data_IF_632631955679
#
_entry.id   IF_632631955679
#
_cell.length_a   1.000
_cell.length_b   1.000
_cell.length_c   1.000
_cell.angle_alpha   90.00
_cell.angle_beta   90.00
_cell.angle_gamma   90.00
#
_symmetry.space_group_name_H-M   'P 1'
#
loop_
_entity.id
_entity.type
_entity.pdbx_description
1 polymer ?
#
# COMPACT_ATOMS: atom_id res chain seq x y z
N UNK A 1 -0.93 18.91 -22.36
CA UNK A 1 0.13 17.59 -21.71
C UNK A 1 0.80 18.33 -20.68
N UNK A 2 -0.34 17.56 -19.48
CA UNK A 2 0.50 17.49 -17.87
C UNK A 2 1.76 16.70 -17.89
N UNK A 3 2.58 17.18 -17.80
CA UNK A 3 3.97 16.90 -17.03
C UNK A 3 3.44 15.73 -15.71
N UNK A 4 3.25 14.40 -15.85
CA UNK A 4 3.79 13.76 -14.36
C UNK A 4 4.92 14.01 -13.77
N UNK A 5 4.96 13.97 -12.44
CA UNK A 5 5.84 14.02 -11.41
C UNK A 5 6.41 12.90 -11.81
N UNK A 6 8.40 12.75 -11.70
CA UNK A 6 8.91 11.41 -11.79
C UNK A 6 8.52 10.07 -11.38
N UNK A 7 8.19 10.60 -10.02
CA UNK A 7 7.45 9.15 -8.88
C UNK A 7 6.56 8.66 -9.59
N UNK A 8 5.38 9.56 -10.16
CA UNK A 8 4.16 9.52 -10.81
C UNK A 8 4.34 8.22 -12.18
N UNK A 9 5.05 8.34 -13.36
CA UNK A 9 5.41 7.73 -14.01
C UNK A 9 6.37 6.38 -13.42
N UNK A 10 6.95 6.54 -12.50
CA UNK A 10 7.60 5.13 -11.77
C UNK A 10 6.57 4.16 -11.32
N UNK A 11 5.69 4.46 -10.55
CA UNK A 11 4.38 3.85 -10.08
C UNK A 11 3.94 3.52 -11.13
N UNK A 12 3.24 4.09 -11.99
CA UNK A 12 2.60 3.58 -13.53
C UNK A 12 3.20 2.83 -13.61
N UNK A 13 4.84 2.70 -14.15
CA UNK A 13 5.32 1.31 -15.17
C UNK A 13 5.24 0.18 -14.11
N UNK A 14 5.46 0.31 -13.01
CA UNK A 14 5.79 -0.62 -12.05
C UNK A 14 4.44 -1.18 -11.38
N UNK A 15 3.38 -0.70 -11.60
CA UNK A 15 2.49 -1.11 -11.55
C UNK A 15 2.11 -1.96 -12.11
N UNK A 16 1.90 -1.72 -13.88
CA UNK A 16 1.44 -2.25 -14.83
C UNK A 16 2.77 -3.66 -15.08
N UNK A 17 3.77 -3.69 -14.83
CA UNK A 17 4.94 -4.52 -14.39
C UNK A 17 4.36 -5.87 -13.36
N UNK A 18 3.40 -5.32 -12.67
CA UNK A 18 3.13 -6.03 -11.14
C UNK A 18 2.20 -6.56 -12.29
N UNK A 19 0.97 -5.99 -12.50
CA UNK A 19 -0.29 -6.62 -12.92
C UNK A 19 -0.38 -7.48 -14.86
N UNK A 20 1.29 -7.49 -14.72
CA UNK A 20 1.13 -8.48 -16.33
C UNK A 20 1.82 -9.83 -15.06
N UNK A 21 3.07 -9.43 -14.47
CA UNK A 21 3.52 -10.77 -14.34
C UNK A 21 2.52 -11.60 -13.40
N UNK A 22 1.28 -11.00 -12.43
CA UNK A 22 0.21 -11.67 -11.98
C UNK A 22 -1.06 -12.07 -12.49
N UNK A 23 -0.82 -12.21 -14.26
CA UNK A 23 -2.37 -11.83 -14.89
C UNK A 23 -3.07 -12.97 -14.97
N UNK A 24 -2.50 -14.17 -14.72
CA UNK A 24 -3.07 -15.41 -14.54
C UNK A 24 -3.72 -15.91 -13.16
N UNK A 25 -3.66 -14.95 -11.78
CA UNK A 25 -4.04 -14.59 -10.53
C UNK A 25 -5.28 -14.19 -10.62
N UNK A 26 -5.65 -14.86 -9.51
CA UNK A 26 -7.19 -14.16 -8.92
C UNK A 26 -6.80 -12.43 -8.57
N UNK A 27 -8.26 -12.14 -8.63
CA UNK A 27 -8.19 -10.38 -8.22
C UNK A 27 -7.87 -10.57 -6.73
N UNK A 28 -8.43 -11.04 -6.00
CA UNK A 28 -7.88 -11.17 -4.84
C UNK A 28 -6.46 -12.05 -4.71
N UNK A 29 -6.02 -12.77 -5.32
CA UNK A 29 -4.57 -13.76 -4.98
C UNK A 29 -3.81 -11.91 -5.41
N UNK A 30 -3.86 -11.33 -6.19
CA UNK A 30 -2.79 -9.80 -6.82
C UNK A 30 -2.98 -9.30 -5.36
N UNK A 31 -4.25 -8.92 -5.02
CA UNK A 31 -4.53 -7.74 -4.00
C UNK A 31 -3.51 -8.32 -2.49
N UNK A 32 -4.04 -9.73 -1.92
CA UNK A 32 -3.54 -10.01 -0.59
C UNK A 32 -2.07 -10.65 -0.48
N UNK A 33 -1.13 -11.34 -1.66
CA UNK A 33 -0.01 -10.84 -2.52
C UNK A 33 0.76 -9.77 -1.91
N UNK A 34 0.18 -8.63 -2.85
CA UNK A 34 1.20 -7.40 -2.33
C UNK A 34 0.88 -6.63 -1.42
N UNK A 35 -0.84 -6.72 -0.96
CA UNK A 35 -0.96 -6.34 0.43
C UNK A 35 0.26 -7.10 1.95
N UNK A 36 0.31 -8.60 1.94
CA UNK A 36 1.87 -9.14 2.29
C UNK A 36 2.57 -8.06 2.58
N UNK A 37 3.25 -8.35 1.20
CA UNK A 37 4.62 -7.86 0.84
C UNK A 37 4.31 -6.28 1.55
N UNK A 38 3.49 -5.04 1.59
CA UNK A 38 3.11 -4.14 2.00
C UNK A 38 3.08 -3.82 3.72
N UNK A 39 2.81 -5.17 3.96
CA UNK A 39 2.52 -5.17 5.27
C UNK A 39 3.84 -5.26 6.38
N UNK A 40 5.28 -5.35 5.55
CA UNK A 40 6.29 -5.26 5.87
C UNK A 40 6.54 -3.64 6.68
N UNK A 41 5.29 -2.56 6.42
CA UNK A 41 5.49 -1.75 7.39
C UNK A 41 5.18 -1.64 8.77
N UNK A 42 4.00 -2.74 8.93
CA UNK A 42 3.69 -2.76 10.15
C UNK A 42 4.89 -3.74 10.63
N UNK A 43 6.00 -4.67 10.10
CA UNK A 43 7.03 -5.16 10.64
C UNK A 43 8.28 -4.17 11.31
N UNK A 44 8.39 -3.42 10.06
CA UNK A 44 9.20 -2.21 11.04
C UNK A 44 8.52 -1.46 12.26
N UNK A 45 7.35 -0.74 12.32
CA UNK A 45 7.14 -0.23 13.31
C UNK A 45 7.13 -1.09 14.93
N UNK A 46 6.83 -2.47 14.37
CA UNK A 46 6.93 -3.47 15.25
C UNK A 46 8.48 -3.69 15.95
N UNK A 47 9.51 -3.43 15.23
CA UNK A 47 10.49 -3.32 15.56
C UNK A 47 10.96 -2.16 16.08
N UNK A 48 10.51 -1.63 15.94
CA UNK A 48 10.66 0.12 16.26
C UNK A 48 10.57 -0.09 18.52
N UNK A 49 9.50 -0.92 18.21
CA UNK A 49 8.76 -1.19 19.94
C UNK A 49 9.52 -1.88 20.97
N UNK A 50 10.24 -2.96 20.15
CA UNK A 50 11.43 -4.30 20.81
C UNK A 50 12.33 -3.66 20.58
N UNK A 51 13.01 -2.76 19.90
CA UNK A 51 14.35 -2.91 19.71
C UNK A 51 15.16 -2.61 20.94
N UNK A 52 14.58 -2.18 21.69
CA UNK A 52 15.12 -1.38 23.90
C UNK A 52 15.45 -2.97 24.63
N UNK A 53 14.48 -4.34 24.04
CA UNK A 53 14.11 -5.24 25.02
C UNK A 53 14.71 -6.64 24.10
N UNK A 54 14.28 -6.66 23.11
CA UNK A 54 14.80 -7.51 22.32
C UNK A 54 15.97 -7.82 21.45
N UNK A 55 17.40 -8.38 21.80
CA UNK A 55 18.42 -8.62 20.92
C UNK A 55 18.15 -9.05 19.65
N UNK A 56 17.00 -9.49 19.08
CA UNK A 56 16.92 -10.20 17.65
C UNK A 56 15.83 -8.93 17.17
N UNK A 57 15.27 -8.03 17.80
CA UNK A 57 14.66 -7.50 16.78
C UNK A 57 15.22 -6.34 16.94
N UNK A 58 16.18 -5.44 17.96
CA UNK A 58 17.50 -4.89 17.57
C UNK A 58 18.29 -4.73 16.49
N UNK A 59 18.80 -6.03 16.06
CA UNK A 59 19.68 -6.54 14.81
C UNK A 59 18.46 -6.54 13.47
N UNK A 60 17.91 -6.98 13.50
CA UNK A 60 16.26 -6.63 11.99
C UNK A 60 16.31 -5.48 12.43
N UNK A 61 15.91 -4.77 13.16
CA UNK A 61 15.76 -2.93 13.11
C UNK A 61 17.04 -2.38 12.57
N UNK A 62 18.41 -2.22 13.03
CA UNK A 62 19.04 -2.29 12.36
C UNK A 62 19.41 -2.43 10.71
N UNK A 63 18.72 -3.92 10.45
CA UNK A 63 19.03 -3.90 8.52
C UNK A 63 18.16 -3.15 7.97
N UNK A 64 16.91 -3.10 9.16
CA UNK A 64 15.55 -2.23 8.48
C UNK A 64 15.52 -0.85 8.74
N UNK A 65 16.72 -0.32 9.35
CA UNK A 65 17.05 1.29 9.42
C UNK A 65 15.87 1.87 10.14
N UNK A 66 15.53 1.21 11.04
CA UNK A 66 14.23 1.64 11.89
C UNK A 66 14.75 2.48 12.78
N UNK A 67 16.01 2.70 13.25
CA UNK A 67 16.51 3.94 13.77
C UNK A 67 17.10 5.33 13.22
N UNK A 68 16.61 5.46 11.66
CA UNK A 68 16.40 6.65 11.05
C UNK A 68 15.47 7.33 11.03
N UNK A 69 14.19 6.84 10.75
CA UNK A 69 12.74 6.99 10.88
C UNK A 69 12.38 7.33 12.52
N UNK A 70 13.04 6.63 12.92
CA UNK A 70 12.31 6.55 15.06
C UNK A 70 13.27 7.44 15.87
N UNK A 71 14.37 8.41 15.21
CA UNK A 71 14.64 9.10 16.31
C UNK A 71 13.73 10.70 16.20
N UNK A 72 13.72 11.00 17.87
CA UNK A 72 13.12 12.16 17.57
C UNK A 72 12.97 13.31 16.78
N UNK A 73 13.65 13.49 16.56
CA UNK A 73 14.10 14.41 15.53
C UNK A 73 13.60 14.73 14.31
N UNK A 74 13.31 12.61 13.50
CA UNK A 74 13.12 12.39 12.39
C UNK A 74 11.57 11.87 12.25
N UNK A 75 10.88 11.36 13.60
CA UNK A 75 9.78 11.74 13.48
C UNK A 75 9.10 12.92 13.88
N UNK A 76 9.94 14.38 14.48
CA UNK A 76 9.46 15.66 14.10
C UNK A 76 9.34 16.11 12.60
N UNK A 77 9.96 16.18 12.29
CA UNK A 77 10.40 15.93 10.51
C UNK A 77 9.03 15.10 9.75
N UNK A 78 9.19 13.92 9.53
CA UNK A 78 8.41 13.32 8.98
C UNK A 78 7.23 13.03 9.54
N UNK A 79 6.65 14.12 10.70
CA UNK A 79 5.20 13.42 11.47
C UNK A 79 4.01 13.55 10.60
N UNK A 80 3.68 14.61 9.70
CA UNK A 80 2.86 14.17 8.47
C UNK A 80 2.78 13.22 7.45
N UNK A 81 4.13 13.25 6.95
CA UNK A 81 4.31 12.06 6.13
C UNK A 81 4.02 10.75 6.39
N UNK A 82 4.51 10.94 8.00
CA UNK A 82 4.04 9.58 8.59
C UNK A 82 2.21 9.60 8.38
N UNK A 83 1.92 10.40 9.07
CA UNK A 83 0.02 10.08 9.23
C UNK A 83 -0.30 10.12 8.14
N UNK A 84 -0.28 10.57 7.03
CA UNK A 84 -0.79 10.43 5.33
C UNK A 84 -0.37 9.44 5.27
N UNK A 85 0.67 8.92 4.77
CA UNK A 85 1.13 7.01 4.67
C UNK A 85 0.03 6.32 5.77
N UNK A 86 -0.18 6.04 7.24
CA UNK A 86 -0.86 6.17 8.12
C UNK A 86 -2.15 5.68 7.05
N UNK A 87 -2.73 7.04 7.65
CA UNK A 87 -3.72 6.58 6.34
C UNK A 87 -4.53 6.45 5.01
N UNK A 88 -3.42 6.39 4.44
CA UNK A 88 -3.17 5.70 2.85
C UNK A 88 -3.43 3.98 3.62
N UNK A 89 -2.51 3.42 3.94
CA UNK A 89 -2.51 2.18 4.16
C UNK A 89 -3.63 1.65 5.00
N UNK A 90 -4.50 2.73 5.51
CA UNK A 90 -5.50 2.48 6.15
C UNK A 90 -7.08 2.07 5.42
N UNK A 91 -7.01 3.46 4.38
CA UNK A 91 -7.92 3.18 3.27
C UNK A 91 -7.70 2.22 2.32
N UNK A 92 -6.39 1.89 2.03
CA UNK A 92 -6.24 0.76 1.12
C UNK A 92 -6.38 -0.13 1.83
N UNK A 93 -6.44 -0.79 3.07
CA UNK A 93 -7.10 -2.12 3.37
C UNK A 93 -8.22 -2.13 3.72
N UNK A 94 -8.94 -1.02 4.18
CA UNK A 94 -10.53 -0.86 4.14
C UNK A 94 -11.13 -1.49 2.14
N UNK A 95 -10.27 -0.79 1.16
CA UNK A 95 -11.09 -1.48 -0.24
C UNK A 95 -10.70 -3.02 -0.26
N UNK A 96 -9.40 -3.30 0.17
CA UNK A 96 -8.99 -4.68 -0.17
C UNK A 96 -9.97 -5.59 0.52
N UNK A 97 -10.52 -5.29 2.19
CA UNK A 97 -11.37 -5.87 2.89
C UNK A 97 -13.02 -6.37 1.48
N UNK A 98 -13.21 -5.10 0.92
CA UNK A 98 -14.44 -4.80 0.27
C UNK A 98 -14.64 -5.64 -0.73
N UNK A 99 -13.04 -5.79 -1.74
CA UNK A 99 -13.41 -6.64 -2.83
C UNK A 99 -12.85 -8.47 -2.14
N UNK A 100 -12.09 -8.61 -1.26
CA UNK A 100 -12.63 -10.14 -0.65
C UNK A 100 -13.64 -10.41 -0.66
N UNK A 101 -14.95 -9.42 0.28
CA UNK A 101 -16.23 -9.97 0.76
C UNK A 101 -16.98 -9.70 -0.51
N UNK A 102 -16.75 -8.97 -1.84
CA UNK A 102 -17.69 -9.13 -3.13
C UNK A 102 -17.37 -10.02 -3.68
N UNK A 103 -15.77 -10.78 -3.50
CA UNK A 103 -15.41 -12.31 -4.82
C UNK A 103 -16.27 -13.20 -3.85
N UNK A 104 -16.09 -12.94 -2.29
CA UNK A 104 -16.76 -13.85 -0.81
C UNK A 104 -18.41 -14.27 -2.17
N UNK A 105 -19.39 -12.68 -2.15
CA UNK A 105 -20.48 -12.93 -2.41
C UNK A 105 -20.85 -13.09 -3.91
N UNK A 106 -19.63 -13.20 -4.57
CA UNK A 106 -20.07 -13.47 -6.05
C UNK A 106 -19.83 -14.69 -6.06
N UNK A 107 -18.94 -15.57 -5.37
CA UNK A 107 -18.88 -17.13 -5.01
C UNK A 107 -20.07 -17.79 -4.80
N UNK A 108 -20.97 -17.41 -3.66
CA UNK A 108 -22.05 -17.93 -3.09
C UNK A 108 -23.43 -17.54 -3.63
N UNK A 109 -23.06 -16.08 -4.49
CA UNK A 109 -24.91 -15.67 -4.89
C UNK A 109 -24.83 -15.50 -6.76
N UNK A 110 -25.97 -16.08 -7.26
CA UNK A 110 -26.20 -15.68 -8.47
C UNK A 110 -26.69 -14.54 -8.46
N UNK A 111 -26.09 -13.93 -9.51
CA UNK A 111 -26.11 -12.09 -9.95
C UNK A 111 -27.54 -11.76 -10.06
N UNK A 112 -27.95 -12.78 -10.56
CA UNK A 112 -29.72 -12.87 -10.81
C UNK A 112 -30.55 -12.29 -9.27
N UNK A 113 -29.68 -13.01 -8.48
CA UNK A 113 -30.23 -12.50 -6.77
C UNK A 113 -29.88 -11.38 -6.46
N UNK A 114 -28.70 -10.75 -6.68
CA UNK A 114 -28.45 -9.44 -6.71
C UNK A 114 -27.99 -8.54 -7.58
N UNK A 115 -28.92 -7.94 -8.32
CA UNK A 115 -28.27 -7.12 -9.49
C UNK A 115 -27.71 -6.16 -9.23
N UNK A 116 -27.38 -5.41 -8.05
CA UNK A 116 -26.33 -5.02 -7.26
C UNK A 116 -24.54 -5.38 -7.23
N UNK A 117 -24.68 -6.69 -7.64
CA UNK A 117 -23.36 -7.26 -7.90
C UNK A 117 -22.91 -6.98 -9.00
N UNK A 118 -23.49 -7.01 -10.15
CA UNK A 118 -23.32 -7.26 -11.48
C UNK A 118 -22.08 -5.44 -11.93
N UNK A 119 -22.61 -4.40 -11.75
CA UNK A 119 -21.92 -3.09 -11.64
C UNK A 119 -20.17 -2.56 -10.83
N UNK A 120 -20.67 -3.96 -9.76
CA UNK A 120 -19.27 -3.59 -8.60
C UNK A 120 -18.58 -4.54 -8.97
N UNK A 121 -18.92 -5.67 -9.65
CA UNK A 121 -17.54 -6.39 -10.49
C UNK A 121 -16.80 -6.14 -11.79
N UNK A 122 -17.96 -5.41 -12.10
CA UNK A 122 -17.52 -4.37 -13.56
C UNK A 122 -15.51 -3.24 -12.83
N UNK A 123 -15.92 -2.59 -11.74
CA UNK A 123 -15.03 -1.84 -11.34
C UNK A 123 -14.67 -2.81 -10.66
N UNK A 124 -14.21 -4.36 -10.57
CA UNK A 124 -13.37 -4.79 -9.99
C UNK A 124 -11.70 -4.35 -10.86
N UNK A 125 -11.59 -4.53 -11.64
CA UNK A 125 -10.27 -4.44 -12.35
C UNK A 125 -9.40 -3.10 -12.05
N UNK A 126 -10.75 -2.41 -11.82
CA UNK A 126 -9.83 -0.81 -11.66
C UNK A 126 -9.65 -0.10 -10.49
N UNK A 127 -9.93 -1.12 -9.60
CA UNK A 127 -10.20 -0.82 -7.79
C UNK A 127 -8.93 -1.82 -7.45
N UNK A 128 -8.45 -2.77 -8.14
CA UNK A 128 -7.08 -3.68 -7.91
C UNK A 128 -6.54 -2.99 -8.09
N UNK A 129 -6.17 -1.92 -9.16
CA UNK A 129 -4.83 -0.89 -10.16
C UNK A 129 -5.08 -0.02 -9.35
N UNK A 130 -5.89 0.79 -8.59
CA UNK A 130 -5.62 1.87 -7.78
C UNK A 130 -5.16 1.30 -6.50
N UNK A 131 -5.80 -0.18 -6.12
CA UNK A 131 -4.87 -0.72 -4.69
C UNK A 131 -3.39 -0.72 -5.06
N UNK A 132 -3.30 -1.50 -5.90
CA UNK A 132 -1.47 -2.11 -6.30
C UNK A 132 -0.59 -0.30 -6.44
N UNK A 133 -1.35 0.56 -7.43
CA UNK A 133 -0.35 1.96 -7.51
C UNK A 133 -0.25 2.05 -6.36
N UNK A 134 -1.37 2.57 -5.34
CA UNK A 134 -1.35 2.91 -3.97
C UNK A 134 0.06 2.10 -3.05
N UNK A 135 -0.22 0.86 -3.30
CA UNK A 135 0.45 0.35 -2.25
C UNK A 135 2.30 0.56 -2.62
N UNK A 136 2.52 0.32 -4.17
CA UNK A 136 3.79 1.06 -4.78
C UNK A 136 4.00 2.60 -4.07
N UNK A 137 3.15 3.50 -4.15
CA UNK A 137 3.37 4.97 -3.37
C UNK A 137 3.78 4.44 -2.12
N UNK A 138 3.01 4.13 -1.07
CA UNK A 138 3.38 4.03 0.00
C UNK A 138 4.24 2.76 0.40
N UNK A 139 4.79 2.20 -0.29
CA UNK A 139 6.58 2.12 -0.42
C UNK A 139 7.49 2.72 -0.96
N UNK A 140 7.07 3.19 -1.89
CA UNK A 140 8.35 4.32 -2.94
C UNK A 140 8.43 5.47 -1.55
N UNK A 141 7.28 6.24 -0.97
CA UNK A 141 6.84 6.84 -0.02
C UNK A 141 7.99 6.54 1.69
N UNK A 142 7.69 5.02 2.04
CA UNK A 142 8.39 4.56 2.74
C UNK A 142 9.94 4.76 2.78
N UNK A 143 10.70 4.12 1.51
CA UNK A 143 11.72 4.12 1.47
C UNK A 143 12.15 5.59 1.65
N UNK A 144 11.77 6.46 1.28
CA UNK A 144 12.29 7.76 1.28
C UNK A 144 11.95 8.24 2.38
N UNK A 145 11.35 8.01 2.89
CA UNK A 145 11.22 8.64 4.54
C UNK A 145 12.68 8.10 4.87
N UNK A 146 12.87 6.67 5.47
CA UNK A 146 13.78 5.55 6.04
C UNK A 146 15.10 6.35 5.80
N UNK A 147 15.93 6.92 4.11
CA UNK A 147 16.68 6.90 3.77
C UNK A 147 16.81 8.54 4.25
N UNK A 148 15.80 9.12 4.31
CA UNK A 148 16.19 10.70 4.67
C UNK A 148 16.19 11.60 3.42
N UNK A 149 15.65 10.89 1.78
CA UNK A 149 15.87 11.51 0.61
C UNK A 149 15.10 12.77 0.83
N UNK A 150 15.41 13.81 -0.05
CA UNK A 150 14.38 15.25 -0.08
C UNK A 150 13.40 14.75 -1.33
N UNK A 151 13.68 13.79 -2.03
CA UNK A 151 12.52 13.29 -2.88
C UNK A 151 11.14 12.55 -2.45
N UNK A 152 10.45 13.57 -2.21
CA UNK A 152 9.16 13.05 -1.75
C UNK A 152 8.16 13.33 -2.90
N UNK A 153 7.24 11.78 -2.34
CA UNK A 153 5.94 11.77 -3.74
C UNK A 153 4.97 12.80 -3.19
N UNK A 154 3.95 13.24 -3.80
CA UNK A 154 2.49 13.69 -3.43
C UNK A 154 1.71 12.79 -3.26
N UNK A 155 1.12 12.29 -2.10
CA UNK A 155 0.55 11.43 -2.27
C UNK A 155 -1.16 11.58 -2.27
N UNK A 156 -1.42 12.78 -2.42
CA UNK A 156 -2.65 13.57 -2.93
C UNK A 156 -3.48 12.88 -3.70
N UNK A 157 -2.87 12.57 -5.22
CA UNK A 157 -3.84 12.08 -5.92
C UNK A 157 -3.82 10.49 -5.75
N UNK A 158 -3.10 9.65 -4.82
CA UNK A 158 -3.85 8.58 -4.31
C UNK A 158 -4.73 8.18 -3.41
N UNK A 159 -4.68 9.25 -2.39
CA UNK A 159 -5.96 9.22 -1.78
C UNK A 159 -7.20 9.74 -2.03
N UNK A 160 -7.05 10.48 -3.02
CA UNK A 160 -8.55 10.98 -3.92
C UNK A 160 -9.19 9.79 -4.58
N UNK A 161 -8.60 9.02 -5.04
CA UNK A 161 -9.23 7.57 -5.74
C UNK A 161 -9.31 6.35 -5.22
N UNK A 162 -8.59 5.94 -3.62
CA UNK A 162 -8.75 4.64 -2.87
C UNK A 162 -9.87 5.03 -2.14
N UNK A 163 -10.29 6.48 -1.27
CA UNK A 163 -11.57 7.06 -0.77
C UNK A 163 -13.05 7.32 -1.52
#
# INVERSE_FOLDING_TARGET
>A
MSCKAPGEEIAYKTTLSILNKLSNYSWVAKVLTLSAFALEYGHFWFLSQYQSTEPLAKSLGIIDRVPQLTKPQALKKHCNAILELNNLIKATWQVIDIIIELERLNSHHDIKQVPALAPALEQFPVDVYWVIITIVAIVTQFECLTTDSDKRQDLSPFGQKIT
#
